data_IF_073648293800
#
_entry.id   IF_073648293800
#
_cell.length_a   1.000
_cell.length_b   1.000
_cell.length_c   1.000
_cell.angle_alpha   90.00
_cell.angle_beta   90.00
_cell.angle_gamma   90.00
#
_symmetry.space_group_name_H-M   'P 1'
#
loop_
_entity.id
_entity.type
_entity.pdbx_description
1 polymer ?
#
# COMPACT_ATOMS: atom_id res chain seq x y z
N UNK A 1 8.16 22.63 9.23
CA UNK A 1 7.23 21.56 9.15
C UNK A 1 7.69 20.77 7.60
N UNK A 2 8.11 19.86 7.71
CA UNK A 2 7.67 19.05 6.17
C UNK A 2 6.19 18.56 5.54
N UNK A 3 5.35 19.37 4.75
CA UNK A 3 4.26 18.76 4.09
C UNK A 3 4.35 17.30 3.43
N UNK A 4 5.58 16.58 3.61
CA UNK A 4 5.09 15.56 3.09
C UNK A 4 5.40 14.59 4.02
N UNK A 5 3.98 13.48 4.52
CA UNK A 5 4.12 12.42 5.60
C UNK A 5 5.49 11.34 5.20
N UNK A 6 6.20 11.18 6.95
CA UNK A 6 6.99 9.75 6.73
C UNK A 6 5.64 8.75 6.48
N UNK A 7 6.04 7.86 5.76
CA UNK A 7 4.99 6.86 5.61
C UNK A 7 6.05 5.21 6.11
N UNK A 8 5.73 4.03 6.58
CA UNK A 8 5.91 3.01 6.78
C UNK A 8 5.19 1.87 6.33
N UNK A 9 6.00 1.10 5.76
CA UNK A 9 5.41 -0.08 4.27
C UNK A 9 5.45 -1.22 5.18
N UNK A 10 4.11 -1.68 5.58
CA UNK A 10 4.14 -3.23 6.29
C UNK A 10 4.27 -4.04 5.40
N UNK A 11 5.24 -5.09 5.23
CA UNK A 11 5.25 -6.18 4.50
C UNK A 11 4.70 -7.35 5.39
N UNK A 12 3.62 -8.04 4.28
CA UNK A 12 2.77 -9.55 4.78
C UNK A 12 3.24 -10.48 4.03
N UNK A 13 3.69 -11.67 4.05
CA UNK A 13 3.52 -13.00 3.18
C UNK A 13 2.57 -13.78 3.45
N UNK A 14 2.04 -14.31 2.35
CA UNK A 14 1.59 -15.44 2.70
C UNK A 14 2.08 -16.95 1.83
N UNK A 15 0.90 -17.64 1.91
CA UNK A 15 1.68 -18.96 1.81
C UNK A 15 0.34 -20.00 1.82
N UNK A 16 0.17 -20.57 0.55
CA UNK A 16 -0.45 -22.11 0.31
C UNK A 16 -0.36 -22.96 0.85
N UNK A 17 -1.30 -23.92 1.50
CA UNK A 17 -0.82 -24.75 2.44
C UNK A 17 -0.76 -25.87 1.84
N UNK A 18 -0.23 -26.46 0.27
CA UNK A 18 0.07 -27.42 -0.62
C UNK A 18 1.41 -27.13 -1.01
N UNK A 19 2.31 -26.13 0.10
CA UNK A 19 3.30 -25.11 -0.68
C UNK A 19 4.66 -25.01 0.92
N UNK A 20 5.53 -24.94 1.22
CA UNK A 20 6.31 -25.26 2.28
C UNK A 20 5.80 -23.48 2.66
N UNK A 21 5.50 -22.94 3.94
CA UNK A 21 5.34 -21.69 4.59
C UNK A 21 6.47 -21.13 4.65
N UNK A 22 7.54 -22.22 5.35
CA UNK A 22 9.08 -21.78 5.14
C UNK A 22 9.75 -20.82 3.74
N UNK A 23 8.96 -21.79 3.08
CA UNK A 23 9.59 -20.98 1.48
C UNK A 23 9.04 -19.55 1.58
N UNK A 24 7.60 -19.05 1.85
CA UNK A 24 7.60 -17.68 1.79
C UNK A 24 8.18 -16.70 3.11
N UNK A 25 8.29 -17.61 3.84
CA UNK A 25 9.00 -16.62 5.03
C UNK A 25 10.21 -16.29 4.77
N UNK A 26 11.21 -17.47 4.25
CA UNK A 26 12.63 -16.97 3.84
C UNK A 26 12.78 -15.93 2.74
N UNK A 27 11.87 -16.42 1.87
CA UNK A 27 11.60 -15.28 0.21
C UNK A 27 11.44 -14.33 1.15
N UNK A 28 10.44 -13.84 1.73
CA UNK A 28 9.72 -12.53 2.26
C UNK A 28 11.11 -11.67 3.32
N UNK A 29 11.89 -12.72 4.31
CA UNK A 29 13.27 -12.48 4.81
C UNK A 29 14.26 -11.53 3.54
N UNK A 30 14.36 -12.44 2.94
CA UNK A 30 15.52 -12.16 1.59
C UNK A 30 15.07 -10.61 0.82
N UNK A 31 13.70 -10.31 0.94
CA UNK A 31 13.04 -9.30 0.21
C UNK A 31 13.59 -8.55 1.44
N UNK A 32 13.17 -8.08 2.69
CA UNK A 32 13.49 -7.18 3.61
C UNK A 32 14.73 -7.09 3.91
N UNK A 33 15.82 -7.80 3.91
CA UNK A 33 17.18 -7.78 3.81
C UNK A 33 18.29 -7.12 2.71
N UNK A 34 17.16 -7.61 1.66
CA UNK A 34 17.45 -6.73 0.59
C UNK A 34 17.23 -5.43 0.07
N UNK A 35 15.81 -4.85 0.43
CA UNK A 35 15.51 -3.58 0.76
C UNK A 35 15.94 -2.79 1.87
N UNK A 36 16.49 -3.36 3.37
CA UNK A 36 16.96 -2.43 4.17
C UNK A 36 19.06 -2.36 3.37
N UNK A 37 19.27 -2.71 3.14
CA UNK A 37 20.41 -3.04 2.53
C UNK A 37 20.68 -1.97 1.37
N UNK A 38 19.97 -1.87 0.78
CA UNK A 38 19.82 -0.57 -0.42
C UNK A 38 19.15 0.78 -0.34
N UNK A 39 18.04 0.74 1.15
CA UNK A 39 17.33 1.45 1.19
C UNK A 39 17.36 2.39 2.30
N UNK A 40 17.70 1.49 2.99
CA UNK A 40 17.77 1.68 4.97
C UNK A 40 16.13 0.90 5.17
N UNK A 41 16.38 1.09 6.32
CA UNK A 41 15.26 0.47 7.64
C UNK A 41 14.00 1.13 7.60
N UNK A 42 13.96 2.58 7.80
CA UNK A 42 13.05 3.52 8.03
C UNK A 42 11.82 3.22 7.77
N UNK A 43 11.78 3.02 6.11
CA UNK A 43 10.12 2.68 5.58
C UNK A 43 9.64 1.47 6.01
N UNK A 44 10.42 0.44 6.09
CA UNK A 44 9.41 -0.88 5.86
C UNK A 44 10.00 -1.47 7.25
N UNK A 45 8.50 -2.65 6.96
CA UNK A 45 8.09 -3.24 8.41
C UNK A 45 7.81 -4.40 8.38
N UNK A 46 8.62 -5.41 8.66
CA UNK A 46 8.12 -6.96 8.12
C UNK A 46 7.44 -7.39 9.24
N UNK A 47 6.17 -7.88 8.88
CA UNK A 47 5.32 -8.33 9.25
C UNK A 47 5.56 -9.60 10.26
N UNK A 48 5.09 -10.09 11.30
CA UNK A 48 6.13 -11.47 11.78
C UNK A 48 4.94 -12.67 11.33
N UNK A 49 3.98 -12.39 11.04
CA UNK A 49 2.50 -13.15 10.60
C UNK A 49 2.78 -13.77 8.87
N UNK A 50 2.96 -14.92 8.68
CA UNK A 50 2.62 -15.46 7.21
C UNK A 50 1.22 -15.96 7.48
N UNK A 51 0.25 -15.51 6.11
CA UNK A 51 -1.34 -15.82 6.41
C UNK A 51 -0.89 -17.27 5.28
N UNK A 52 -1.22 -18.31 6.11
CA UNK A 52 -1.34 -19.57 5.27
C UNK A 52 -3.09 -19.97 5.49
N UNK A 53 -3.93 -20.00 4.33
CA UNK A 53 -5.25 -20.65 3.97
C UNK A 53 -5.65 -20.40 5.45
N UNK A 54 -5.23 -19.08 5.96
CA UNK A 54 -6.49 -19.17 7.33
C UNK A 54 -6.64 -17.80 7.05
N UNK A 55 -8.32 -17.05 7.50
CA UNK A 55 -8.71 -15.54 7.89
C UNK A 55 -8.05 -15.38 8.92
N UNK A 56 -7.80 -16.04 10.34
CA UNK A 56 -7.47 -16.22 11.40
C UNK A 56 -5.86 -15.30 11.55
N UNK A 57 -5.00 -15.93 11.08
CA UNK A 57 -3.54 -15.55 10.23
C UNK A 57 -4.08 -13.85 9.71
N UNK A 58 -5.13 -14.10 8.63
CA UNK A 58 -5.33 -12.32 8.05
C UNK A 58 -5.52 -11.81 9.06
N UNK A 59 -6.41 -11.70 10.02
CA UNK A 59 -6.93 -11.04 11.10
C UNK A 59 -5.27 -10.33 12.10
N UNK A 60 -5.23 -11.72 12.44
CA UNK A 60 -3.55 -11.49 12.85
C UNK A 60 -2.90 -10.42 12.55
N UNK A 61 -2.24 -10.29 11.20
CA UNK A 61 -1.28 -9.69 10.22
C UNK A 61 -2.01 -8.26 10.17
N UNK A 62 -3.22 -8.16 9.90
CA UNK A 62 -3.66 -6.88 9.91
C UNK A 62 -3.74 -6.25 11.43
N UNK A 63 -4.28 -6.79 12.44
CA UNK A 63 -3.73 -6.58 13.67
C UNK A 63 -2.08 -6.01 13.54
N UNK A 64 -1.14 -6.18 13.52
CA UNK A 64 0.35 -6.37 13.52
C UNK A 64 0.43 -5.01 12.76
N UNK A 65 0.29 -5.43 11.83
CA UNK A 65 0.38 -4.33 11.24
C UNK A 65 -0.25 -2.76 11.61
N UNK A 66 -1.28 -2.60 12.04
CA UNK A 66 -1.95 -1.81 12.17
C UNK A 66 -1.12 -1.36 13.65
N UNK A 67 -0.89 -2.34 14.47
CA UNK A 67 0.07 -1.53 16.00
C UNK A 67 1.02 -0.97 15.51
N UNK A 68 1.91 -1.93 14.26
CA UNK A 68 3.26 -1.27 13.81
C UNK A 68 3.00 -0.04 13.40
N UNK A 69 2.38 0.82 13.35
CA UNK A 69 1.82 2.28 12.60
C UNK A 69 1.85 2.14 11.45
N UNK A 70 1.86 0.75 10.14
CA UNK A 70 2.30 0.50 8.59
C UNK A 70 0.86 1.83 8.12
N UNK A 71 1.45 2.62 7.43
CA UNK A 71 0.47 3.30 6.17
C UNK A 71 0.70 2.71 5.05
N UNK A 72 0.84 1.83 4.84
CA UNK A 72 0.88 1.20 3.57
C UNK A 72 1.07 -0.32 3.64
N UNK A 73 0.85 -1.11 2.93
CA UNK A 73 0.81 -2.51 3.11
C UNK A 73 1.46 -3.07 1.51
N UNK A 74 2.05 -4.11 1.46
CA UNK A 74 2.94 -4.72 0.58
C UNK A 74 2.35 -6.26 0.98
N UNK A 75 1.23 -7.08 0.20
CA UNK A 75 1.17 -8.41 -0.03
C UNK A 75 2.33 -8.86 -0.87
N UNK A 76 3.13 -10.02 -0.12
CA UNK A 76 4.19 -10.54 -0.65
C UNK A 76 3.75 -11.94 -0.74
N UNK A 77 3.80 -12.44 -2.03
CA UNK A 77 3.42 -14.20 -2.19
C UNK A 77 4.77 -14.54 -2.70
N UNK A 78 5.52 -15.06 -1.19
CA UNK A 78 6.44 -15.74 -1.43
C UNK A 78 6.42 -17.01 -1.96
N UNK A 79 4.95 -17.64 -1.80
CA UNK A 79 4.77 -18.90 -3.10
C UNK A 79 3.00 -18.71 -3.38
N UNK A 80 2.36 -19.59 -3.51
CA UNK A 80 1.18 -19.25 -4.59
C UNK A 80 -0.04 -18.22 -3.73
N UNK A 81 0.17 -18.42 -2.19
CA UNK A 81 -0.52 -17.77 -1.96
C UNK A 81 -2.36 -18.10 -1.31
N UNK A 82 -3.28 -17.83 -0.46
CA UNK A 82 -4.19 -18.21 -0.26
C UNK A 82 -5.03 -17.45 -1.00
N UNK A 83 -5.51 -16.63 -2.02
CA UNK A 83 -6.74 -16.25 -2.68
C UNK A 83 -8.05 -15.01 -1.67
N UNK A 84 -8.07 -15.95 -0.95
CA UNK A 84 -9.45 -15.48 0.04
C UNK A 84 -8.78 -14.39 1.12
N UNK A 85 -7.62 -14.93 1.90
CA UNK A 85 -7.23 -14.38 2.72
C UNK A 85 -6.17 -13.10 2.56
N UNK A 86 -5.71 -13.52 1.15
CA UNK A 86 -4.69 -12.14 0.58
C UNK A 86 -5.32 -10.61 0.87
N UNK A 87 -6.30 -11.14 -0.16
CA UNK A 87 -7.65 -10.11 -0.79
C UNK A 87 -7.86 -9.41 0.45
N UNK A 88 -8.80 -10.52 1.44
CA UNK A 88 -9.26 -9.94 2.24
C UNK A 88 -8.51 -9.06 3.47
N UNK A 89 -7.35 -9.63 3.59
CA UNK A 89 -6.21 -8.17 4.24
C UNK A 89 -6.05 -6.92 3.16
N UNK A 90 -6.22 -7.10 2.08
CA UNK A 90 -6.10 -6.14 1.42
C UNK A 90 -7.07 -5.05 1.16
N UNK A 91 -8.45 -5.90 1.49
CA UNK A 91 -9.91 -5.23 1.80
C UNK A 91 -10.20 -4.94 2.82
N UNK A 92 -9.21 -5.31 4.32
CA UNK A 92 -9.76 -4.39 5.18
C UNK A 92 -8.28 -3.64 5.52
N UNK A 93 -7.55 -3.07 4.85
CA UNK A 93 -6.36 -2.43 5.10
C UNK A 93 -6.33 -1.02 4.67
N UNK A 94 -6.76 -0.35 5.57
CA UNK A 94 -7.07 1.52 5.06
C UNK A 94 -6.02 2.09 4.29
N UNK A 95 -5.00 1.88 3.99
CA UNK A 95 -3.95 2.43 3.08
C UNK A 95 -3.96 2.10 1.69
N UNK A 96 -2.86 3.10 1.00
CA UNK A 96 -2.52 2.10 -0.17
C UNK A 96 -1.99 0.60 -0.15
N UNK A 97 -2.02 -0.21 -0.96
CA UNK A 97 -1.58 -1.49 -0.86
C UNK A 97 -1.00 -1.92 -2.11
N UNK A 98 0.08 -2.86 -2.22
CA UNK A 98 0.41 -3.57 -3.10
C UNK A 98 0.63 -4.55 -3.29
N UNK A 99 1.08 -5.26 -4.50
CA UNK A 99 0.94 -6.93 -4.81
C UNK A 99 2.10 -6.93 -5.47
N UNK A 100 2.63 -8.08 -5.12
CA UNK A 100 4.14 -8.17 -5.70
C UNK A 100 4.36 -9.81 -5.53
N UNK A 101 5.11 -10.64 -6.32
CA UNK A 101 5.23 -12.24 -5.72
C UNK A 101 6.82 -12.16 -6.52
N UNK A 102 7.17 -13.45 -5.21
CA UNK A 102 8.64 -13.97 -5.84
C UNK A 102 9.21 -14.40 -6.94
N UNK A 103 10.30 -14.48 -7.92
CA UNK A 103 10.14 -15.17 -9.02
C UNK A 103 10.95 -16.37 -8.11
N UNK A 104 10.51 -17.48 -9.06
CA UNK A 104 11.03 -18.69 -8.71
C UNK A 104 12.77 -18.69 -9.24
N UNK A 105 13.60 -19.75 -8.33
CA UNK A 105 14.77 -20.09 -8.66
C UNK A 105 14.67 -20.80 -9.83
N UNK A 106 15.93 -20.78 -10.37
CA UNK A 106 16.40 -21.28 -12.05
C UNK A 106 15.98 -22.80 -11.97
N UNK A 107 15.59 -23.58 -13.09
CA UNK A 107 15.04 -24.88 -13.50
C UNK A 107 15.59 -26.15 -13.13
N UNK A 108 16.83 -25.80 -12.56
CA UNK A 108 17.19 -27.14 -12.18
C UNK A 108 16.61 -28.09 -10.86
N UNK A 109 16.32 -27.19 -9.64
CA UNK A 109 15.13 -27.19 -8.71
C UNK A 109 14.34 -27.01 -8.32
N UNK A 110 13.44 -26.83 -9.68
CA UNK A 110 11.75 -27.05 -9.80
C UNK A 110 11.29 -27.69 -9.10
N UNK A 111 11.23 -29.05 -8.53
CA UNK A 111 10.62 -29.75 -7.72
C UNK A 111 10.71 -29.51 -6.38
N UNK A 112 11.77 -28.79 -5.65
CA UNK A 112 11.87 -28.81 -4.37
C UNK A 112 11.78 -27.17 -4.02
N UNK A 113 11.99 -26.41 -4.51
CA UNK A 113 11.83 -25.03 -4.03
C UNK A 113 10.96 -24.48 -5.12
N UNK A 114 9.98 -25.38 -5.55
CA UNK A 114 8.41 -24.21 -6.33
C UNK A 114 7.61 -23.91 -5.42
N UNK A 115 7.24 -22.67 -5.69
CA UNK A 115 5.96 -21.94 -4.68
C UNK A 115 4.91 -21.77 -5.73
N UNK A 116 5.08 -21.16 -7.28
CA UNK A 116 3.95 -21.09 -8.00
C UNK A 116 3.36 -19.82 -7.97
N UNK A 117 3.91 -18.52 -7.42
CA UNK A 117 3.78 -17.41 -7.33
C UNK A 117 2.91 -16.33 -8.15
N UNK A 118 3.94 -16.81 -9.46
CA UNK A 118 3.33 -16.46 -10.72
C UNK A 118 1.97 -16.58 -10.86
N UNK A 119 1.46 -18.29 -10.78
CA UNK A 119 0.09 -18.39 -10.57
C UNK A 119 -0.60 -17.69 -9.64
N UNK A 120 -0.36 -17.84 -8.64
CA UNK A 120 -0.85 -17.20 -7.41
C UNK A 120 -1.32 -15.18 -7.76
N UNK A 121 -0.20 -14.81 -8.07
CA UNK A 121 -0.47 -13.63 -8.66
C UNK A 121 -1.41 -13.37 -9.88
N UNK A 122 -1.57 -13.82 -10.63
CA UNK A 122 -2.94 -14.01 -11.63
C UNK A 122 -3.80 -14.22 -10.92
N UNK A 123 -4.21 -15.47 -9.92
CA UNK A 123 -5.17 -15.86 -9.37
C UNK A 123 -5.47 -13.99 -7.96
N UNK A 124 -4.64 -13.64 -7.27
CA UNK A 124 -4.61 -12.61 -6.73
C UNK A 124 -5.43 -11.15 -7.37
N UNK A 125 -4.67 -10.81 -8.60
CA UNK A 125 -5.17 -10.42 -9.50
C UNK A 125 -6.74 -10.17 -10.11
N UNK A 126 -7.56 -11.14 -9.94
CA UNK A 126 -8.36 -11.12 -10.48
C UNK A 126 -9.42 -11.41 -9.25
N UNK A 127 -9.11 -11.79 -8.26
CA UNK A 127 -9.85 -11.75 -6.86
C UNK A 127 -9.81 -10.32 -6.61
N UNK A 128 -9.17 -9.67 -6.28
CA UNK A 128 -8.80 -8.21 -6.28
C UNK A 128 -9.53 -7.42 -6.78
N UNK A 129 -10.03 -7.91 -8.39
CA UNK A 129 -10.91 -7.15 -9.01
C UNK A 129 -12.46 -7.58 -8.67
N UNK A 130 -12.58 -8.67 -8.67
CA UNK A 130 -13.68 -9.49 -8.19
C UNK A 130 -14.37 -8.82 -6.69
N UNK A 131 -13.73 -8.51 -6.28
CA UNK A 131 -14.08 -7.79 -4.59
C UNK A 131 -14.02 -6.29 -4.58
N UNK A 132 -13.50 -5.94 -6.05
CA UNK A 132 -13.57 -3.93 -6.23
C UNK A 132 -12.29 -3.64 -5.38
N UNK A 133 -11.50 -4.19 -4.84
CA UNK A 133 -10.28 -3.87 -3.73
C UNK A 133 -9.37 -3.45 -5.18
N UNK A 134 -9.42 -1.85 -4.81
CA UNK A 134 -7.57 -1.09 -5.20
C UNK A 134 -6.41 -1.58 -4.65
N UNK A 135 -5.54 -2.17 -5.78
CA UNK A 135 -4.47 -2.13 -5.26
C UNK A 135 -3.42 -1.59 -6.53
N UNK A 136 -1.96 -1.33 -5.86
CA UNK A 136 -1.06 -0.80 -6.84
C UNK A 136 -0.20 -2.61 -7.32
N UNK A 137 -0.59 -2.90 -8.86
CA UNK A 137 0.47 -3.71 -9.23
C UNK A 137 1.04 -3.67 -9.92
N UNK A 138 2.67 -3.29 -9.78
CA UNK A 138 3.35 -2.99 -10.82
C UNK A 138 3.10 -4.15 -12.39
N UNK A 139 3.91 -3.63 -13.29
CA UNK A 139 4.18 -3.77 -14.54
C UNK A 139 4.46 -5.63 -14.81
N UNK A 140 5.47 -5.59 -13.93
CA UNK A 140 6.26 -6.79 -13.90
C UNK A 140 6.20 -6.81 -12.24
N UNK A 141 5.39 -8.10 -11.76
CA UNK A 141 5.12 -8.07 -10.37
C UNK A 141 6.08 -9.28 -9.37
N UNK A 142 6.18 -9.74 -10.39
CA UNK A 142 7.49 -10.43 -10.13
C UNK A 142 8.90 -10.42 -10.01
N UNK A 143 9.89 -10.82 -9.28
CA UNK A 143 10.88 -10.73 -8.82
C UNK A 143 12.08 -11.41 -8.00
N UNK A 144 13.45 -11.09 -8.24
CA UNK A 144 14.49 -11.86 -7.14
C UNK A 144 13.82 -10.48 -5.49
N UNK A 145 14.62 -11.10 -4.45
CA UNK A 145 14.37 -10.34 -3.51
C UNK A 145 14.57 -8.70 -3.85
N UNK A 146 15.93 -8.53 -4.99
CA UNK A 146 16.94 -7.36 -5.03
C UNK A 146 15.27 -6.62 -6.13
N UNK A 147 14.69 -7.17 -6.66
CA UNK A 147 13.70 -6.29 -8.02
C UNK A 147 12.81 -6.45 -6.91
N UNK A 148 11.98 -7.24 -5.74
CA UNK A 148 10.86 -6.71 -5.29
C UNK A 148 11.15 -5.53 -4.43
N UNK A 149 12.58 -5.42 -4.11
CA UNK A 149 12.86 -4.30 -2.86
C UNK A 149 12.83 -3.01 -3.93
N UNK A 150 13.16 -3.28 -5.23
CA UNK A 150 12.82 -1.82 -5.40
C UNK A 150 11.74 -1.59 -6.30
N UNK A 151 10.62 -2.48 -6.85
CA UNK A 151 9.50 -2.45 -6.61
C UNK A 151 8.90 -1.58 -5.49
N UNK A 152 9.37 -2.28 -4.06
CA UNK A 152 8.67 -1.30 -2.92
C UNK A 152 9.34 -0.50 -3.03
N UNK A 153 10.25 0.07 -3.48
CA UNK A 153 10.55 1.42 -3.33
C UNK A 153 10.06 2.59 -4.05
N UNK A 154 10.04 1.81 -5.58
CA UNK A 154 9.01 3.10 -6.32
C UNK A 154 7.37 2.89 -6.20
N UNK A 155 6.51 1.87 -5.29
CA UNK A 155 5.67 2.37 -4.86
C UNK A 155 5.68 3.54 -3.38
N UNK A 156 7.04 3.24 -3.21
CA UNK A 156 6.80 4.52 -2.10
C UNK A 156 6.20 5.89 -2.08
N UNK A 157 6.54 6.69 -3.17
CA UNK A 157 5.99 7.52 -3.32
C UNK A 157 4.44 7.66 -3.65
N UNK A 158 4.22 6.67 -4.47
CA UNK A 158 2.80 6.56 -4.55
C UNK A 158 2.08 6.27 -3.66
N UNK A 159 2.63 5.25 -2.38
CA UNK A 159 1.80 5.11 -0.87
C UNK A 159 1.54 6.39 -0.17
N UNK A 160 2.75 7.33 -0.49
CA UNK A 160 3.15 8.45 0.13
C UNK A 160 1.95 9.71 -0.15
N UNK A 161 2.11 9.69 -1.56
CA UNK A 161 1.12 10.44 -2.52
C UNK A 161 -0.38 10.29 -1.60
N UNK A 162 -0.63 9.30 -1.70
CA UNK A 162 -2.31 8.96 -1.51
C UNK A 162 -2.59 8.91 0.26
N UNK A 163 -1.47 8.66 0.78
CA UNK A 163 -1.80 9.19 2.46
C UNK A 163 -1.81 10.42 2.80
N UNK A 164 -1.14 11.42 1.70
CA UNK A 164 -0.80 13.12 2.02
C UNK A 164 -1.94 13.27 1.66
N UNK A 165 -2.85 12.51 0.71
CA UNK A 165 -4.27 13.09 -0.27
C UNK A 165 -5.93 12.90 0.43
N UNK A 166 -5.05 12.04 1.41
CA UNK A 166 -6.59 11.73 2.55
C UNK A 166 -6.15 12.62 3.85
N UNK A 167 -5.35 13.03 4.18
CA UNK A 167 -5.16 13.77 5.35
C UNK A 167 -4.94 15.51 5.07
N UNK A 168 -5.37 15.76 3.37
CA UNK A 168 -5.37 17.39 2.48
C UNK A 168 -6.67 17.85 2.71
N UNK A 169 -6.81 19.26 3.41
CA UNK A 169 -7.41 19.80 3.57
C UNK A 169 -6.92 21.32 2.55
N UNK A 170 -8.03 21.53 1.93
CA UNK A 170 -7.81 22.60 1.57
C UNK A 170 -8.71 24.35 1.77
N UNK A 171 -8.22 25.29 2.29
CA UNK A 171 -8.92 26.48 3.10
C UNK A 171 -9.22 27.63 1.89
N UNK A 172 -10.05 28.37 1.44
CA UNK A 172 -9.88 28.88 0.38
C UNK A 172 -10.81 30.27 0.86
N UNK A 173 -10.34 31.14 0.58
CA UNK A 173 -10.68 32.82 1.14
C UNK A 173 -11.97 33.72 -0.21
N UNK A 174 -13.09 33.84 0.06
CA UNK A 174 -13.59 34.44 -1.30
C UNK A 174 -14.17 33.91 -1.86
N UNK A 175 -15.74 34.22 -2.48
CA UNK A 175 -16.07 33.85 -3.62
C UNK A 175 -15.70 34.04 -5.13
N UNK A 176 -15.77 33.00 -6.00
CA UNK A 176 -15.24 33.49 -6.99
C UNK A 176 -16.20 34.69 -7.80
N UNK A 177 -15.45 35.85 -8.26
CA UNK A 177 -16.85 36.46 -8.96
C UNK A 177 -17.82 36.13 -9.59
N UNK A 178 -18.83 36.63 -9.74
CA UNK A 178 -20.38 37.01 -9.56
C UNK A 178 -20.60 35.68 -10.94
N UNK A 179 -19.69 36.40 -12.38
CA UNK A 179 -20.21 35.25 -13.92
C UNK A 179 -19.08 34.35 -13.96
N UNK A 180 -17.88 34.32 -13.16
CA UNK A 180 -17.00 33.86 -13.80
C UNK A 180 -16.86 31.83 -13.47
N UNK A 181 -17.84 31.08 -13.89
CA UNK A 181 -18.33 29.92 -13.42
C UNK A 181 -16.85 28.77 -13.97
N UNK A 182 -16.22 29.44 -14.78
CA UNK A 182 -14.84 28.56 -14.48
C UNK A 182 -14.09 28.77 -13.79
N UNK A 183 -14.11 29.34 -12.53
CA UNK A 183 -13.24 29.55 -11.64
C UNK A 183 -13.78 28.34 -10.17
N UNK A 184 -14.98 27.63 -10.39
CA UNK A 184 -15.38 26.92 -9.87
C UNK A 184 -14.32 25.26 -10.00
N UNK A 185 -14.27 24.98 -8.51
CA UNK A 185 -12.83 24.14 -8.14
C UNK A 185 -14.30 22.76 -8.39
N UNK A 186 -13.83 21.62 -9.15
CA UNK A 186 -14.16 20.31 -8.91
C UNK A 186 -14.28 19.58 -7.50
N UNK A 187 -15.42 20.24 -6.74
CA UNK A 187 -15.51 20.16 -5.21
C UNK A 187 -15.80 18.77 -5.40
N UNK A 188 -16.55 17.96 -6.15
CA UNK A 188 -16.82 16.67 -5.74
C UNK A 188 -15.85 15.29 -6.11
N UNK A 189 -15.07 16.21 -7.09
CA UNK A 189 -13.73 14.83 -7.50
C UNK A 189 -12.64 15.06 -6.78
N UNK A 190 -12.60 16.19 -5.75
CA UNK A 190 -11.66 16.44 -4.63
C UNK A 190 -12.01 15.43 -3.51
N UNK A 191 -13.63 15.75 -2.95
CA UNK A 191 -14.51 14.64 -2.24
C UNK A 191 -13.47 13.45 -2.07
N UNK A 192 -13.58 12.80 -3.16
CA UNK A 192 -13.62 11.51 -4.06
C UNK A 192 -12.40 10.80 -3.75
N UNK A 193 -11.42 12.23 -3.80
CA UNK A 193 -9.48 11.78 -3.55
C UNK A 193 -9.31 11.68 -1.84
N UNK A 194 -10.40 12.11 -1.24
CA UNK A 194 -9.95 12.46 0.29
C UNK A 194 -9.83 13.28 0.34
N UNK A 195 -9.95 14.63 0.09
CA UNK A 195 -9.43 16.32 0.04
C UNK A 195 -10.74 16.77 0.85
N UNK A 196 -10.50 17.70 2.07
CA UNK A 196 -11.31 18.32 2.31
C UNK A 196 -11.57 19.95 2.24
N UNK A 197 -12.55 20.63 1.85
CA UNK A 197 -12.52 22.15 1.44
C UNK A 197 -13.52 22.61 2.33
N UNK A 198 -12.73 23.58 2.82
CA UNK A 198 -13.31 24.91 3.55
C UNK A 198 -13.41 26.07 3.01
N UNK A 199 -14.28 26.23 2.84
CA UNK A 199 -14.71 27.84 2.27
C UNK A 199 -14.87 28.89 2.92
N UNK A 200 -14.40 29.87 3.43
CA UNK A 200 -14.09 31.31 4.17
C UNK A 200 -14.43 32.68 3.34
N UNK A 201 -15.14 33.40 3.84
CA UNK A 201 -15.03 34.90 3.25
C UNK A 201 -14.38 35.28 3.69
N UNK A 202 -13.41 36.60 2.70
CA UNK A 202 -12.78 37.50 2.44
C UNK A 202 -12.76 38.11 4.03
N UNK A 203 -13.89 38.78 4.36
CA UNK A 203 -14.32 38.93 5.90
C UNK A 203 -13.13 38.68 6.92
N UNK A 204 -13.41 37.08 7.24
CA UNK A 204 -12.50 36.27 8.01
C UNK A 204 -11.33 36.56 7.76
N UNK A 205 -10.17 36.66 6.95
CA UNK A 205 -9.38 36.66 6.78
C UNK A 205 -8.63 38.56 6.47
N UNK A 206 -9.45 39.04 6.49
CA UNK A 206 -9.57 40.65 6.97
C UNK A 206 -9.76 40.84 8.38
N UNK A 207 -10.59 40.06 9.13
CA UNK A 207 -10.84 40.45 10.96
C UNK A 207 -9.36 39.51 11.34
N UNK A 208 -8.92 38.81 10.74
CA UNK A 208 -7.49 37.70 11.01
C UNK A 208 -6.45 39.23 11.04
N UNK A 209 -6.73 39.68 9.90
CA UNK A 209 -5.65 40.08 9.93
C UNK A 209 -5.41 41.31 10.89
N UNK A 210 -6.66 41.86 11.20
CA UNK A 210 -6.80 43.08 12.38
C UNK A 210 -6.41 42.73 13.31
N UNK A 211 -6.83 41.46 13.49
CA UNK A 211 -6.16 41.28 14.91
C UNK A 211 -5.13 41.15 15.58
N UNK A 212 -4.23 40.91 14.16
CA UNK A 212 -2.75 40.57 14.41
C UNK A 212 -1.66 41.89 14.34
N UNK A 213 -2.18 42.92 14.11
CA UNK A 213 -1.73 44.64 14.33
C UNK A 213 -1.85 44.78 15.68
#
# INVERSE_FOLDING_TARGET
MSNMPNIKIGVVAVSRDCFPESLSVNRRKALIDAYKAKYGEEHIYECPVCIVESEIHMVQALEDVKAAGCDALVVYLGNFGPEIAETLLAKHFDGPKMFIAAAEESGDSLMDGRGDAYCGMLNASYNLKLRNVKAYIPEYPIGTAEECADMIHEFEPIARAIVALNSLKIISFGPRPLNFLACNAPIKQLYNLGVEIEENSELDLFEAFNKHE
#
